data_IF_192894149403
#
_entry.id   IF_192894149403
#
_cell.length_a   1.000
_cell.length_b   1.000
_cell.length_c   1.000
_cell.angle_alpha   90.00
_cell.angle_beta   90.00
_cell.angle_gamma   90.00
#
_symmetry.space_group_name_H-M   'P 1'
#
loop_
_entity.id
_entity.type
_entity.pdbx_description
1 polymer ?
#
# COMPACT_ATOMS: atom_id res chain seq x y z
N UNK A 1 -24.63 -21.00 22.06
CA UNK A 1 -23.42 -20.13 21.37
C UNK A 1 -23.31 -20.37 20.34
N UNK A 2 -23.76 -19.88 19.30
CA UNK A 2 -23.72 -20.75 17.91
C UNK A 2 -22.74 -20.71 16.86
N UNK A 3 -22.40 -21.67 16.09
CA UNK A 3 -21.66 -22.03 15.48
C UNK A 3 -22.07 -20.88 14.02
N UNK A 4 -22.00 -20.02 13.91
CA UNK A 4 -22.45 -18.43 13.30
C UNK A 4 -21.50 -17.82 13.36
N UNK A 5 -21.46 -17.61 14.44
CA UNK A 5 -20.64 -16.51 15.21
C UNK A 5 -19.22 -16.64 15.12
N UNK A 6 -18.37 -17.95 15.11
CA UNK A 6 -16.88 -18.25 14.21
C UNK A 6 -16.51 -17.77 13.19
N UNK A 7 -17.37 -18.46 12.25
CA UNK A 7 -17.51 -17.99 10.87
C UNK A 7 -16.68 -16.92 10.39
N UNK A 8 -17.26 -15.58 10.93
CA UNK A 8 -16.76 -14.86 9.94
C UNK A 8 -15.32 -14.16 10.88
N UNK A 9 -15.25 -14.55 11.89
CA UNK A 9 -13.68 -14.49 12.90
C UNK A 9 -13.33 -15.24 12.45
N UNK A 10 -13.23 -16.21 11.62
CA UNK A 10 -12.56 -17.28 10.77
C UNK A 10 -11.54 -17.04 9.52
N UNK A 11 -12.68 -16.40 9.22
CA UNK A 11 -12.89 -15.87 7.90
C UNK A 11 -11.46 -14.46 8.00
N UNK A 12 -11.67 -13.37 8.84
CA UNK A 12 -11.28 -12.41 8.83
C UNK A 12 -9.84 -12.98 9.29
N UNK A 13 -9.49 -13.61 10.21
CA UNK A 13 -8.22 -14.07 11.08
C UNK A 13 -7.12 -15.09 9.85
N UNK A 14 -7.87 -15.70 8.91
CA UNK A 14 -7.19 -16.23 7.85
C UNK A 14 -6.94 -15.52 7.10
N UNK A 15 -7.84 -14.50 6.03
CA UNK A 15 -7.37 -12.81 6.01
C UNK A 15 -5.82 -12.35 5.93
N UNK A 16 -6.23 -12.07 7.52
CA UNK A 16 -4.86 -11.54 8.19
C UNK A 16 -3.62 -12.65 8.26
N UNK A 17 -3.63 -13.68 8.29
CA UNK A 17 -2.38 -14.42 8.49
C UNK A 17 -2.29 -14.64 7.32
N UNK A 18 -2.70 -14.78 6.19
CA UNK A 18 -2.38 -15.28 4.97
C UNK A 18 -1.52 -14.21 4.59
N UNK A 19 -2.10 -12.76 4.24
CA UNK A 19 -1.90 -11.46 3.96
C UNK A 19 -0.30 -11.24 4.94
N UNK A 20 -0.43 -12.01 6.09
CA UNK A 20 1.04 -11.14 6.97
C UNK A 20 2.12 -12.50 6.23
N UNK A 21 1.87 -13.77 6.02
CA UNK A 21 2.64 -14.97 5.75
C UNK A 21 2.82 -14.32 4.39
N UNK A 22 2.38 -14.16 3.35
CA UNK A 22 2.70 -13.42 2.11
C UNK A 22 3.83 -12.02 2.13
N UNK A 23 3.41 -11.39 3.08
CA UNK A 23 4.60 -10.11 2.98
C UNK A 23 5.58 -10.63 3.61
N UNK A 24 5.43 -11.52 4.80
CA UNK A 24 7.13 -11.97 5.09
C UNK A 24 7.58 -12.45 3.80
N UNK A 25 6.88 -13.35 2.88
CA UNK A 25 7.70 -14.40 2.32
C UNK A 25 8.18 -13.41 1.07
N UNK A 26 7.52 -12.36 0.39
CA UNK A 26 7.64 -11.25 -0.30
C UNK A 26 8.64 -10.37 0.16
N UNK A 27 8.78 -9.78 1.31
CA UNK A 27 9.79 -9.23 1.88
C UNK A 27 11.19 -10.02 1.77
N UNK A 28 10.92 -11.28 2.01
CA UNK A 28 12.46 -12.55 2.28
C UNK A 28 12.91 -12.56 1.15
N UNK A 29 11.88 -12.54 -0.03
CA UNK A 29 12.62 -13.24 -1.29
C UNK A 29 13.09 -12.17 -2.60
N UNK A 30 12.60 -10.28 -1.84
CA UNK A 30 13.12 -9.55 -2.50
C UNK A 30 14.17 -8.36 -2.03
N UNK A 31 14.34 -9.06 -0.75
CA UNK A 31 15.26 -7.82 0.21
C UNK A 31 16.80 -8.83 -0.08
N UNK A 32 17.83 -7.73 0.03
CA UNK A 32 19.41 -8.20 -0.48
C UNK A 32 19.74 -8.64 0.85
N UNK A 33 20.20 -9.06 0.91
CA UNK A 33 21.08 -10.30 2.22
C UNK A 33 22.51 -9.50 2.61
N UNK A 34 22.59 -8.20 1.91
CA UNK A 34 24.12 -7.25 2.49
C UNK A 34 23.22 -6.52 3.45
N UNK A 35 22.11 -5.52 2.90
CA UNK A 35 21.80 -4.18 3.79
C UNK A 35 20.03 -4.97 4.50
N UNK A 36 20.17 -5.78 4.84
CA UNK A 36 18.71 -6.23 5.80
C UNK A 36 18.80 -5.54 7.15
N UNK A 37 18.15 -4.50 7.65
CA UNK A 37 18.07 -4.66 8.56
C UNK A 37 16.61 -4.63 9.02
N UNK A 38 16.62 -4.95 10.68
CA UNK A 38 15.63 -5.33 11.28
C UNK A 38 14.32 -4.78 10.90
N UNK A 39 14.85 -3.33 11.15
CA UNK A 39 13.44 -2.15 11.20
C UNK A 39 12.93 -1.94 10.08
N UNK A 40 13.40 -2.21 8.44
CA UNK A 40 12.94 -1.69 7.72
C UNK A 40 12.43 -2.87 7.42
N UNK A 41 12.65 -4.12 7.48
CA UNK A 41 11.97 -5.05 7.11
C UNK A 41 10.34 -5.24 7.91
N UNK A 42 10.46 -5.12 8.92
CA UNK A 42 9.17 -5.08 9.70
C UNK A 42 8.23 -3.76 9.48
N UNK A 43 8.70 -2.63 9.26
CA UNK A 43 7.95 -1.53 8.44
C UNK A 43 7.62 -1.86 7.05
N UNK A 44 8.03 -2.25 6.75
CA UNK A 44 7.77 -2.66 4.77
C UNK A 44 6.46 -4.25 5.42
N UNK A 45 6.64 -4.98 5.98
CA UNK A 45 6.26 -6.19 6.09
C UNK A 45 4.93 -5.66 6.67
N UNK A 46 4.78 -4.89 7.76
CA UNK A 46 3.67 -4.24 7.68
C UNK A 46 2.30 -3.70 7.24
N UNK A 47 3.35 -2.49 6.77
CA UNK A 47 3.02 -1.85 5.46
C UNK A 47 2.11 -2.44 4.23
N UNK A 48 2.87 -3.91 3.84
CA UNK A 48 2.85 -4.61 2.39
C UNK A 48 1.24 -5.50 3.29
N UNK A 49 1.64 -5.63 4.11
CA UNK A 49 0.20 -6.85 4.79
C UNK A 49 -1.09 -5.88 5.09
N UNK A 50 -0.87 -4.67 5.12
CA UNK A 50 -2.60 -3.48 5.46
C UNK A 50 -2.82 -3.32 4.09
N UNK A 51 -1.80 -2.71 3.45
CA UNK A 51 -2.05 -2.87 1.77
C UNK A 51 -2.89 -4.29 1.23
N UNK A 52 -2.46 -5.20 1.50
CA UNK A 52 -2.71 -6.45 0.94
C UNK A 52 -4.46 -6.47 1.70
N UNK A 53 -4.50 -6.62 2.86
CA UNK A 53 -6.12 -6.42 3.62
C UNK A 53 -6.89 -5.28 2.98
N UNK A 54 -6.45 -4.55 2.85
CA UNK A 54 -7.09 -3.17 2.52
C UNK A 54 -7.92 -3.56 1.25
N UNK A 55 -6.95 -4.13 0.26
CA UNK A 55 -7.10 -4.76 -1.37
C UNK A 55 -8.09 -5.50 -1.22
N UNK A 56 -8.10 -6.97 -0.39
CA UNK A 56 -9.14 -7.68 0.27
C UNK A 56 -10.47 -7.68 0.40
N UNK A 57 -10.35 -6.31 1.35
CA UNK A 57 -11.91 -5.84 1.49
C UNK A 57 -12.79 -5.28 0.35
N UNK A 58 -12.14 -5.00 -0.73
CA UNK A 58 -12.79 -4.78 -2.28
C UNK A 58 -14.17 -5.50 -2.32
N UNK A 59 -13.43 -6.29 -3.01
CA UNK A 59 -14.39 -7.94 -3.51
C UNK A 59 -14.83 -8.55 -2.08
N UNK A 60 -14.62 -8.19 -0.92
CA UNK A 60 -15.54 -8.93 0.42
C UNK A 60 -17.03 -7.51 0.24
N UNK A 61 -16.91 -6.42 -0.06
CA UNK A 61 -17.44 -5.02 -0.62
C UNK A 61 -18.65 -5.72 -1.59
N UNK A 62 -17.81 -5.86 -2.91
CA UNK A 62 -18.74 -6.36 -3.67
C UNK A 62 -19.40 -7.35 -3.73
N UNK A 63 -19.14 -8.46 -3.14
CA UNK A 63 -19.33 -9.63 -2.45
C UNK A 63 -20.71 -9.69 -1.81
N UNK A 64 -20.77 -8.44 -0.27
CA UNK A 64 -21.84 -8.09 0.90
C UNK A 64 -23.00 -7.72 0.14
N UNK A 65 -22.79 -6.73 -1.08
CA UNK A 65 -23.89 -5.76 -2.05
C UNK A 65 -24.32 -6.73 -2.73
N UNK A 66 -23.32 -7.39 -3.23
CA UNK A 66 -24.49 -8.83 -4.54
C UNK A 66 -25.38 -9.91 -3.49
N UNK A 67 -24.66 -10.12 -2.30
CA UNK A 67 -25.53 -11.04 -1.68
C UNK A 67 -27.01 -10.19 -1.15
N UNK A 68 -27.46 -9.34 -0.80
CA UNK A 68 -28.11 -8.45 -0.47
C UNK A 68 -29.12 -8.55 -1.43
N UNK A 69 -29.00 -9.31 -3.19
CA UNK A 69 -30.35 -9.11 -3.87
C UNK A 69 -30.81 -10.79 -4.34
N UNK A 70 -31.60 -10.86 -4.25
CA UNK A 70 -32.26 -12.25 -4.49
C UNK A 70 -31.88 -12.44 -6.28
N UNK A 71 -30.98 -13.49 -6.57
CA UNK A 71 -30.52 -13.45 -7.70
C UNK A 71 -32.10 -13.95 -8.82
N UNK A 72 -32.86 -15.13 -8.11
CA UNK A 72 -33.78 -15.40 -9.04
C UNK A 72 -35.40 -14.57 -9.10
N UNK A 73 -35.19 -13.65 -7.85
CA UNK A 73 -36.16 -12.70 -7.93
C UNK A 73 -36.33 -10.80 -8.56
N UNK A 74 -34.56 -10.64 -8.26
CA UNK A 74 -34.23 -9.54 -8.54
C UNK A 74 -34.37 -8.48 -7.12
N UNK A 75 -35.31 -8.87 -6.60
CA UNK A 75 -35.57 -8.10 -5.19
C UNK A 75 -34.48 -8.46 -4.19
N UNK A 76 -34.36 -7.79 -3.18
CA UNK A 76 -33.60 -7.73 -1.80
C UNK A 76 -34.38 -8.52 -0.87
N UNK A 77 -33.46 -9.28 -0.19
CA UNK A 77 -33.91 -10.02 0.41
C UNK A 77 -34.84 -8.93 2.09
N UNK A 78 -35.93 -9.38 2.47
CA UNK A 78 -36.00 -9.41 3.81
C UNK A 78 -35.77 -8.79 4.67
N UNK A 79 -34.32 -9.31 5.27
CA UNK A 79 -32.90 -8.97 6.34
C UNK A 79 -32.86 -7.88 5.77
N UNK A 80 -32.72 -7.42 4.43
CA UNK A 80 -32.01 -6.38 3.60
C UNK A 80 -32.86 -4.82 4.04
N UNK A 81 -32.94 -4.29 4.73
CA UNK A 81 -34.02 -3.17 5.37
C UNK A 81 -32.93 -2.29 4.61
N UNK A 82 -33.81 -1.17 4.37
CA UNK A 82 -32.77 -0.17 4.37
C UNK A 82 -31.95 0.75 5.40
N UNK A 83 -32.42 0.62 6.61
CA UNK A 83 -31.92 1.29 7.43
C UNK A 83 -30.74 0.31 7.83
N UNK A 84 -30.65 -1.19 8.18
CA UNK A 84 -29.88 -2.21 8.13
C UNK A 84 -29.12 -1.74 6.86
N UNK A 85 -28.81 -1.64 6.08
CA UNK A 85 -28.16 -1.37 4.40
C UNK A 85 -26.92 0.07 5.00
N UNK A 86 -28.00 1.21 5.14
CA UNK A 86 -27.46 2.43 5.75
C UNK A 86 -26.67 2.41 6.70
N UNK A 87 -26.40 1.84 7.60
CA UNK A 87 -25.76 1.64 9.10
C UNK A 87 -24.35 0.55 8.73
N UNK A 88 -24.69 -0.46 7.21
CA UNK A 88 -23.41 -1.23 6.94
C UNK A 88 -22.80 -0.68 6.31
N UNK A 89 -23.11 0.02 5.38
CA UNK A 89 -22.34 1.14 4.08
C UNK A 89 -21.50 2.33 5.24
N UNK A 90 -22.31 2.70 6.26
CA UNK A 90 -21.46 3.39 7.11
C UNK A 90 -20.45 3.44 8.39
N UNK A 91 -19.96 1.67 8.38
CA UNK A 91 -19.39 0.94 9.08
C UNK A 91 -18.70 0.91 7.94
N UNK A 92 -18.49 0.27 6.65
CA UNK A 92 -17.58 0.27 5.72
C UNK A 92 -16.55 1.38 5.77
N UNK A 93 -17.63 2.56 5.52
CA UNK A 93 -17.09 3.64 5.30
C UNK A 93 -15.80 4.46 6.41
N UNK A 94 -16.19 3.42 7.65
CA UNK A 94 -15.26 4.06 8.68
C UNK A 94 -14.22 3.68 8.15
N UNK A 95 -14.48 1.73 8.45
CA UNK A 95 -13.03 1.09 7.83
C UNK A 95 -12.31 1.34 6.81
N UNK A 96 -12.41 1.64 5.60
CA UNK A 96 -11.92 2.15 4.47
C UNK A 96 -11.23 3.19 5.02
N UNK A 97 -11.82 4.77 5.70
CA UNK A 97 -10.93 5.88 5.68
C UNK A 97 -9.84 5.22 6.73
N UNK A 98 -10.23 4.66 7.75
CA UNK A 98 -9.23 4.27 8.54
C UNK A 98 -8.05 3.54 7.93
N UNK A 99 -8.46 2.59 7.67
CA UNK A 99 -7.37 1.79 6.84
C UNK A 99 -6.21 2.53 5.69
N UNK A 100 -7.21 3.19 5.02
CA UNK A 100 -6.39 4.86 3.80
C UNK A 100 -6.05 5.78 4.91
N UNK A 101 -6.37 5.94 5.75
CA UNK A 101 -5.17 7.31 6.65
C UNK A 101 -4.19 6.44 7.52
N UNK A 102 -4.38 4.92 7.63
CA UNK A 102 -3.30 4.53 8.28
C UNK A 102 -1.93 4.17 7.03
N UNK A 103 -2.51 3.88 5.98
CA UNK A 103 -1.56 4.03 4.44
C UNK A 103 -1.07 5.12 4.21
N UNK A 104 -1.92 6.40 4.40
CA UNK A 104 -1.34 7.59 4.64
C UNK A 104 0.13 7.53 5.55
N UNK A 105 -0.22 7.41 6.54
CA UNK A 105 0.37 8.01 7.83
C UNK A 105 2.17 7.32 7.26
N UNK A 106 1.53 5.73 7.11
CA UNK A 106 2.46 4.79 7.02
C UNK A 106 3.54 5.51 5.42
N UNK A 107 2.98 5.92 4.45
CA UNK A 107 3.63 6.41 3.43
C UNK A 107 4.45 7.99 3.71
N UNK A 108 3.79 9.21 4.15
CA UNK A 108 4.53 9.77 4.77
C UNK A 108 5.04 10.11 5.90
N UNK A 109 5.15 9.63 6.78
CA UNK A 109 5.73 9.62 7.82
C UNK A 109 6.93 8.11 7.62
N UNK A 110 5.88 7.16 8.09
CA UNK A 110 7.00 6.41 9.02
C UNK A 110 7.85 5.50 6.83
N UNK A 111 7.63 5.10 6.20
CA UNK A 111 8.54 5.10 5.00
C UNK A 111 9.58 5.97 4.63
N UNK A 112 9.00 7.44 4.88
CA UNK A 112 10.58 8.61 4.59
C UNK A 112 11.54 7.97 5.98
N UNK A 113 10.95 8.18 6.80
CA UNK A 113 11.54 8.35 8.62
C UNK A 113 12.13 7.15 8.20
N UNK A 114 11.95 5.71 8.14
CA UNK A 114 13.28 4.60 7.79
C UNK A 114 13.97 4.40 6.87
N UNK A 115 13.52 5.02 5.65
CA UNK A 115 14.46 5.52 4.29
C UNK A 115 15.27 6.70 4.68
N UNK A 116 15.11 7.67 5.01
CA UNK A 116 16.42 8.83 5.88
C UNK A 116 16.90 8.37 6.58
N UNK A 117 16.57 7.41 7.62
CA UNK A 117 17.43 6.82 8.85
C UNK A 117 18.57 5.89 8.46
N UNK A 118 18.46 5.09 7.45
CA UNK A 118 19.10 4.06 6.93
C UNK A 118 19.94 4.77 5.60
N UNK A 119 19.73 5.90 4.93
CA UNK A 119 20.98 6.18 3.68
C UNK A 119 21.52 7.47 4.90
N UNK A 120 21.54 7.61 5.69
CA UNK A 120 22.44 8.26 6.77
C UNK A 120 23.61 7.61 7.61
N UNK A 121 23.25 5.42 7.30
CA UNK A 121 23.92 4.64 8.13
C UNK A 121 25.53 4.39 7.31
N UNK A 122 25.61 4.81 6.43
CA UNK A 122 27.00 4.90 5.72
C UNK A 122 28.12 5.78 5.85
N UNK A 123 27.72 6.57 7.09
CA UNK A 123 28.52 7.91 7.04
C UNK A 123 28.97 7.54 8.24
N UNK A 124 30.33 6.84 8.09
CA UNK A 124 30.81 6.06 9.49
C UNK A 124 30.76 7.12 10.88
N UNK A 125 30.64 7.74 10.93
CA UNK A 125 31.01 8.76 12.69
C UNK A 125 29.85 9.59 12.80
N UNK A 126 28.31 9.16 12.46
CA UNK A 126 27.73 9.65 13.39
C UNK A 126 26.92 9.12 14.67
N UNK A 127 26.84 10.09 15.88
CA UNK A 127 25.84 9.19 16.72
C UNK A 127 24.37 9.01 16.83
N UNK A 128 24.05 7.71 17.34
CA UNK A 128 22.64 7.29 16.90
C UNK A 128 21.51 8.26 17.40
N UNK A 129 21.73 9.20 18.12
CA UNK A 129 21.11 10.45 18.37
C UNK A 129 20.80 11.23 17.12
N UNK A 130 21.99 12.16 17.03
CA UNK A 130 22.27 12.87 15.98
C UNK A 130 21.18 11.96 14.53
N UNK A 131 21.25 10.62 14.13
CA UNK A 131 21.05 10.53 13.18
C UNK A 131 19.18 10.23 13.17
N UNK A 132 18.78 10.17 14.41
CA UNK A 132 17.56 9.68 14.19
C UNK A 132 16.86 11.49 14.36
N UNK A 133 17.79 12.52 14.68
CA UNK A 133 17.23 13.97 14.79
C UNK A 133 17.22 14.47 12.77
N UNK A 134 18.45 13.82 12.49
CA UNK A 134 18.22 14.27 10.81
C UNK A 134 17.32 13.30 10.21
N UNK A 135 17.17 12.31 10.54
CA UNK A 135 15.83 11.76 9.47
C UNK A 135 14.29 12.41 10.13
N UNK A 136 14.39 12.76 10.84
CA UNK A 136 13.32 13.50 11.53
C UNK A 136 13.45 14.94 10.88
N UNK A 137 14.11 15.12 10.93
CA UNK A 137 14.14 16.65 10.39
C UNK A 137 13.59 16.75 8.69
N UNK A 138 14.30 15.29 8.26
CA UNK A 138 13.95 15.24 6.39
C UNK A 138 12.70 14.81 5.95
N UNK A 139 11.91 14.21 7.30
CA UNK A 139 10.18 13.45 7.41
C UNK A 139 9.28 14.83 7.75
N UNK A 140 10.29 15.88 8.59
CA UNK A 140 8.81 17.37 8.43
C UNK A 140 8.58 17.43 6.79
N UNK A 141 9.39 17.35 5.68
CA UNK A 141 9.33 18.02 4.81
C UNK A 141 8.15 16.89 4.11
N UNK A 142 8.21 15.52 4.33
CA UNK A 142 6.92 14.49 3.78
C UNK A 142 5.80 14.94 4.18
N UNK A 143 5.74 15.11 5.65
CA UNK A 143 4.94 15.73 6.21
C UNK A 143 4.11 17.00 5.98
N UNK A 144 5.58 18.09 5.58
CA UNK A 144 4.73 19.58 5.31
C UNK A 144 4.13 19.01 3.98
N UNK A 145 4.17 18.72 3.40
CA UNK A 145 3.69 17.95 1.75
C UNK A 145 2.21 17.38 2.25
N UNK A 146 2.04 17.00 3.29
CA UNK A 146 0.88 15.94 3.79
C UNK A 146 0.11 17.11 4.34
N UNK A 147 0.61 18.19 4.96
CA UNK A 147 -0.48 19.45 5.39
C UNK A 147 -0.71 20.07 4.54
N UNK A 148 0.11 20.27 3.32
CA UNK A 148 -0.44 21.06 1.92
C UNK A 148 -1.63 20.33 1.31
N UNK A 149 -1.84 18.82 0.68
CA UNK A 149 -2.80 18.12 0.45
C UNK A 149 -4.03 18.21 1.29
N UNK A 150 -3.36 17.90 2.71
CA UNK A 150 -4.86 18.78 3.37
C UNK A 150 -5.45 19.80 3.46
N UNK A 151 -4.88 20.59 3.34
CA UNK A 151 -4.92 21.89 3.75
C UNK A 151 -5.58 22.16 2.11
N UNK A 152 -4.94 21.71 0.79
CA UNK A 152 -5.84 21.76 -0.99
C UNK A 152 -7.09 21.17 -0.39
N UNK A 153 -7.18 19.74 -0.09
CA UNK A 153 -8.72 19.10 0.22
C UNK A 153 -9.53 19.85 1.09
N UNK A 154 -8.82 20.75 2.08
CA UNK A 154 -9.98 21.16 2.60
C UNK A 154 -10.15 23.00 1.72
N UNK A 155 -9.86 23.27 1.66
CA UNK A 155 -10.33 23.98 -0.21
C UNK A 155 -11.13 23.61 -0.67
N UNK A 156 -10.79 22.40 -1.35
CA UNK A 156 -11.87 22.21 -2.05
C UNK A 156 -13.41 21.57 -1.73
N UNK A 157 -13.17 21.21 -0.04
CA UNK A 157 -14.45 20.62 0.49
C UNK A 157 -15.39 22.39 0.74
N UNK A 158 -14.71 23.35 0.97
CA UNK A 158 -15.59 24.39 1.87
C UNK A 158 -16.06 24.73 0.06
N UNK A 159 -16.80 24.42 -0.27
CA UNK A 159 -18.00 24.73 -1.37
C UNK A 159 -18.46 26.49 -0.93
N UNK A 160 -19.01 26.64 -0.12
CA UNK A 160 -19.94 27.89 0.22
C UNK A 160 -19.30 28.65 1.38
N UNK A 161 -19.11 29.98 1.13
CA UNK A 161 -18.88 31.04 1.34
C UNK A 161 -18.57 31.49 3.15
N UNK A 162 -17.22 30.87 3.78
CA UNK A 162 -16.57 31.09 4.73
C UNK A 162 -16.98 32.50 5.86
N UNK A 163 -17.47 32.05 6.51
CA UNK A 163 -18.23 33.07 8.03
C UNK A 163 -16.99 32.41 8.94
N UNK A 164 -16.04 33.24 9.22
CA UNK A 164 -14.67 33.13 10.11
C UNK A 164 -14.92 32.76 11.58
N UNK A 165 -15.50 32.08 11.93
CA UNK A 165 -16.02 31.55 13.13
C UNK A 165 -15.27 29.76 13.52
N UNK A 166 -14.59 29.92 14.80
CA UNK A 166 -14.10 28.67 15.18
C UNK A 166 -14.94 27.72 15.86
N UNK A 167 -16.15 27.90 15.76
CA UNK A 167 -17.09 27.22 16.18
C UNK A 167 -17.58 26.59 15.44
N UNK A 168 -18.12 27.08 13.92
CA UNK A 168 -18.55 26.50 12.48
C UNK A 168 -17.46 25.33 11.81
N UNK A 169 -15.68 26.02 12.33
CA UNK A 169 -14.84 24.85 11.68
C UNK A 169 -14.99 24.00 12.67
N UNK A 170 -14.93 23.33 14.19
CA UNK A 170 -14.88 22.55 14.99
C UNK A 170 -16.65 21.65 14.20
N UNK A 171 -17.63 22.47 14.13
CA UNK A 171 -18.82 21.91 13.27
C UNK A 171 -18.80 20.98 12.39
N UNK A 172 -17.98 21.78 10.88
CA UNK A 172 -17.79 21.12 9.85
C UNK A 172 -16.98 19.74 9.96
N UNK A 173 -15.35 19.97 10.72
CA UNK A 173 -14.43 18.86 10.85
C UNK A 173 -14.79 18.19 11.80
N UNK A 174 -15.73 17.87 12.23
CA UNK A 174 -16.67 17.01 13.02
C UNK A 174 -17.57 16.22 12.13
N UNK A 175 -18.12 17.40 11.32
CA UNK A 175 -20.02 16.65 11.20
C UNK A 175 -19.89 16.23 9.57
N UNK A 176 -19.15 16.43 8.87
CA UNK A 176 -19.12 15.78 7.81
C UNK A 176 -17.85 16.10 6.63
N UNK A 177 -16.63 16.98 7.29
CA UNK A 177 -16.02 18.13 6.08
C UNK A 177 -14.42 16.53 6.29
N UNK A 178 -14.13 15.90 7.10
CA UNK A 178 -12.87 15.41 7.14
C UNK A 178 -13.36 14.36 6.69
N UNK A 179 -14.88 13.44 5.56
CA UNK A 179 -14.92 12.61 4.52
C UNK A 179 -14.42 13.14 3.48
N UNK A 180 -14.61 14.49 3.11
CA UNK A 180 -14.22 14.78 1.71
C UNK A 180 -12.60 15.25 1.79
N UNK A 181 -12.06 15.16 2.85
CA UNK A 181 -10.49 15.58 3.03
C UNK A 181 -10.19 14.67 2.71
N UNK A 182 -10.29 13.28 3.14
CA UNK A 182 -9.77 12.12 3.13
C UNK A 182 -9.82 11.44 1.43
N UNK A 183 -11.46 11.29 1.14
CA UNK A 183 -11.69 11.22 -0.22
C UNK A 183 -11.28 11.22 -1.33
N UNK A 184 -10.29 13.23 -1.05
CA UNK A 184 -9.80 13.96 -2.26
C UNK A 184 -8.07 13.32 -2.00
N UNK A 185 -7.30 13.15 -0.72
CA UNK A 185 -5.92 12.98 -0.88
C UNK A 185 -6.01 11.33 -1.06
N UNK A 186 -6.98 10.54 -0.98
CA UNK A 186 -7.23 8.94 -1.10
C UNK A 186 -6.68 9.16 -3.20
N UNK A 187 -7.82 10.39 -3.74
CA UNK A 187 -7.64 10.17 -4.85
C UNK A 187 -6.55 11.12 -5.38
N UNK A 188 -5.91 11.52 -4.83
CA UNK A 188 -4.66 12.16 -5.46
C UNK A 188 -3.63 11.30 -5.06
N UNK A 189 -3.53 10.63 -4.02
CA UNK A 189 -2.99 9.31 -4.32
C UNK A 189 -2.25 8.51 -5.04
N UNK A 190 -3.89 8.04 -4.98
CA UNK A 190 -3.84 7.34 -6.12
C UNK A 190 -3.69 7.58 -7.40
N UNK A 191 -4.18 8.56 -7.86
CA UNK A 191 -3.62 8.88 -8.97
C UNK A 191 -2.34 9.28 -9.50
N UNK A 192 -1.60 9.37 -8.30
CA UNK A 192 0.21 9.45 -8.46
C UNK A 192 0.57 7.97 -8.35
N UNK A 193 0.48 6.98 -7.85
CA UNK A 193 0.44 6.00 -7.36
C UNK A 193 -0.11 5.23 -9.04
N UNK A 194 -0.83 5.10 -9.73
CA UNK A 194 -1.14 4.77 -10.59
C UNK A 194 -0.62 5.27 -12.23
N UNK A 195 0.04 6.38 -12.01
CA UNK A 195 0.97 7.33 -12.99
C UNK A 195 2.28 6.52 -12.55
N UNK A 196 2.60 6.15 -11.45
CA UNK A 196 3.73 5.64 -11.34
C UNK A 196 3.83 4.30 -11.46
N UNK A 197 2.91 3.76 -11.50
CA UNK A 197 2.70 2.28 -11.53
C UNK A 197 2.68 1.86 -13.15
N UNK A 198 1.88 2.98 -14.11
CA UNK A 198 2.19 2.62 -15.42
C UNK A 198 3.15 2.74 -16.32
N UNK A 199 4.07 3.89 -16.11
CA UNK A 199 5.30 4.04 -16.37
C UNK A 199 6.23 3.16 -16.00
N UNK A 200 6.08 2.59 -14.71
CA UNK A 200 7.39 1.27 -13.79
C UNK A 200 7.05 0.13 -14.60
N UNK A 201 5.84 -0.04 -14.70
CA UNK A 201 5.27 -1.62 -15.16
C UNK A 201 5.32 -1.66 -16.41
N UNK A 202 5.09 -0.45 -17.60
CA UNK A 202 5.68 -0.24 -19.00
C UNK A 202 7.07 -1.02 -19.47
N UNK A 203 7.70 -0.35 -18.67
CA UNK A 203 9.46 -0.32 -19.18
C UNK A 203 10.16 -1.99 -18.72
N UNK A 204 9.61 -1.88 -17.62
CA UNK A 204 9.88 -3.39 -16.72
C UNK A 204 8.95 -4.56 -17.52
N UNK A 205 7.98 -4.83 -17.92
CA UNK A 205 7.24 -5.46 -18.67
C UNK A 205 8.06 -5.44 -20.34
N UNK A 206 8.39 -4.26 -21.12
CA UNK A 206 8.65 -4.70 -22.37
C UNK A 206 10.47 -4.81 -22.28
N UNK A 207 11.01 -4.78 -21.22
CA UNK A 207 12.13 -5.12 -21.29
C UNK A 207 12.47 -6.56 -21.15
N UNK A 208 11.71 -7.51 -20.96
CA UNK A 208 11.93 -8.76 -20.75
C UNK A 208 11.40 -9.50 -22.19
N UNK A 209 10.68 -9.43 -23.17
CA UNK A 209 10.99 -9.84 -24.75
C UNK A 209 11.78 -9.23 -25.22
N UNK A 210 12.42 -8.20 -25.04
CA UNK A 210 13.67 -7.02 -25.69
C UNK A 210 15.22 -8.34 -25.42
N UNK A 211 15.02 -8.32 -23.88
CA UNK A 211 15.85 -9.17 -23.46
C UNK A 211 16.32 -10.38 -24.17
N UNK A 212 15.24 -11.14 -24.35
CA UNK A 212 14.81 -12.56 -24.66
C UNK A 212 15.22 -12.76 -26.54
N UNK A 213 14.91 -12.10 -26.87
CA UNK A 213 15.31 -11.26 -28.49
C UNK A 213 16.78 -10.51 -28.78
N UNK A 214 17.37 -10.00 -27.99
CA UNK A 214 18.84 -9.80 -28.15
C UNK A 214 19.67 -10.79 -27.29
N UNK A 215 19.52 -11.84 -26.44
CA UNK A 215 19.44 -13.42 -25.66
C UNK A 215 19.78 -13.98 -26.99
N UNK A 216 18.90 -13.59 -28.01
CA UNK A 216 18.93 -14.86 -29.11
C UNK A 216 20.04 -14.78 -30.06
N UNK A 217 20.25 -12.83 -30.37
CA UNK A 217 21.38 -12.99 -31.16
C UNK A 217 22.88 -12.66 -31.09
N UNK A 218 22.99 -12.48 -29.48
CA UNK A 218 24.28 -12.16 -29.06
C UNK A 218 24.70 -13.09 -27.67
N UNK A 219 25.03 -14.30 -27.78
CA UNK A 219 24.75 -14.89 -25.77
C UNK A 219 26.14 -14.68 -24.93
N UNK A 220 26.73 -13.74 -25.40
CA UNK A 220 27.35 -13.28 -24.19
C UNK A 220 26.81 -12.06 -23.91
N UNK A 221 26.01 -11.68 -23.78
CA UNK A 221 24.49 -10.72 -23.00
C UNK A 221 24.30 -11.32 -22.15
N UNK A 222 23.84 -12.91 -21.57
CA UNK A 222 23.30 -13.34 -20.92
C UNK A 222 24.15 -13.57 -19.95
N UNK A 223 25.78 -13.48 -19.90
CA UNK A 223 26.42 -13.55 -18.99
C UNK A 223 26.32 -12.68 -18.27
N UNK A 224 26.00 -11.44 -18.48
CA UNK A 224 25.73 -10.20 -17.54
C UNK A 224 24.66 -10.01 -16.67
N UNK A 225 23.53 -10.81 -16.78
CA UNK A 225 22.30 -11.44 -16.10
C UNK A 225 22.41 -12.65 -15.53
N UNK A 226 24.07 -12.92 -15.40
CA UNK A 226 24.27 -14.64 -14.32
C UNK A 226 23.59 -15.74 -15.10
N UNK A 227 23.72 -15.86 -16.46
CA UNK A 227 23.42 -16.84 -17.40
C UNK A 227 24.72 -17.17 -18.06
N UNK A 228 25.55 -18.47 -17.85
CA UNK A 228 26.15 -18.71 -18.58
C UNK A 228 25.70 -19.49 -20.30
N UNK A 229 25.95 -19.10 -21.19
CA UNK A 229 25.83 -19.59 -22.34
C UNK A 229 27.11 -19.86 -23.21
N UNK A 230 27.30 -21.21 -22.75
CA UNK A 230 28.49 -21.87 -23.48
C UNK A 230 28.71 -22.98 -24.37
N UNK A 231 28.47 -22.21 -25.85
CA UNK A 231 28.72 -23.22 -27.31
C UNK A 231 26.77 -23.77 -27.32
N UNK A 232 27.07 -24.64 -28.39
CA UNK A 232 26.20 -25.10 -29.22
C UNK A 232 25.05 -26.31 -28.01
N UNK A 233 25.63 -25.38 -26.68
CA UNK A 233 24.91 -26.72 -25.50
C UNK A 233 23.48 -25.68 -24.91
N UNK A 234 23.11 -24.77 -25.81
CA UNK A 234 22.18 -24.05 -24.92
C UNK A 234 22.43 -23.41 -23.81
N UNK A 235 21.35 -21.97 -23.16
CA UNK A 235 21.96 -21.27 -21.85
C UNK A 235 21.33 -22.13 -20.75
N UNK A 236 21.92 -22.14 -20.00
CA UNK A 236 21.29 -22.92 -18.87
C UNK A 236 21.65 -21.60 -17.30
N UNK A 237 19.99 -21.39 -17.15
CA UNK A 237 20.32 -20.80 -15.83
C UNK A 237 20.94 -21.31 -14.54
N UNK A 238 22.16 -20.76 -14.03
CA UNK A 238 22.76 -20.89 -12.56
C UNK A 238 21.79 -20.35 -11.24
N UNK A 239 21.43 -20.97 -11.14
CA UNK A 239 20.66 -20.99 -9.55
C UNK A 239 21.35 -19.97 -8.99
N UNK A 240 20.68 -19.32 -8.34
CA UNK A 240 21.46 -18.02 -7.73
C UNK A 240 22.46 -18.68 -6.35
N UNK A 241 22.26 -19.96 -5.71
CA UNK A 241 22.58 -20.54 -4.66
C UNK A 241 24.20 -20.80 -5.15
N UNK A 242 24.90 -20.78 -6.17
CA UNK A 242 26.15 -20.83 -6.53
C UNK A 242 26.77 -19.35 -7.10
N UNK A 243 26.49 -18.16 -6.51
CA UNK A 243 27.37 -17.11 -7.10
C UNK A 243 28.07 -16.97 -5.95
N UNK A 244 29.19 -17.34 -5.63
CA UNK A 244 30.27 -17.36 -4.23
C UNK A 244 31.42 -17.52 -5.17
N UNK A 245 32.07 -16.84 -5.34
CA UNK A 245 33.54 -16.73 -5.60
C UNK A 245 34.08 -15.74 -4.60
#
# INVERSE_FOLDING_TARGET
>A
MSLNLWLPIVVVCAIVTLSLFFSIVFAKVFQDKHDSEGSVTLVAVTMLSIILITTTFIPIDVYLVSSSVNSSSGHKYEWATKEFISNFQNILEYVYYSAYGLLTFFAFVLAPFFYFYFEEWDSEDQDNSTRRLNAFRYTLITIFILAILILAGYFISVGEKPQLEFDWFKNIVIENGGQKIMSFLIAVMASAGVLVYVFYTSIGLASLPMSIIRAKKNPEILNIWGAQCQGEKGCVWKSWKNRKG
#
